data_IF_623865195784
#
_entry.id   IF_623865195784
#
_cell.length_a   1.000
_cell.length_b   1.000
_cell.length_c   1.000
_cell.angle_alpha   90.00
_cell.angle_beta   90.00
_cell.angle_gamma   90.00
#
_symmetry.space_group_name_H-M   'P 1'
#
loop_
_entity.id
_entity.type
_entity.pdbx_description
1 polymer ?
#
# COMPACT_ATOMS: atom_id res chain seq x y z
N UNK A 1 -38.77 -28.97 -65.69
CA UNK A 1 -39.44 -29.03 -64.45
C UNK A 1 -38.17 -29.26 -63.41
N UNK A 2 -37.53 -28.62 -62.86
CA UNK A 2 -36.60 -28.57 -62.01
C UNK A 2 -37.09 -28.49 -60.27
N UNK A 3 -37.19 -29.90 -59.71
CA UNK A 3 -37.56 -30.01 -58.53
C UNK A 3 -36.15 -29.99 -57.38
N UNK A 4 -35.96 -28.44 -57.06
CA UNK A 4 -35.49 -27.83 -55.72
C UNK A 4 -35.29 -28.44 -54.27
N UNK A 5 -34.68 -29.92 -54.02
CA UNK A 5 -34.80 -30.39 -53.04
C UNK A 5 -33.94 -29.97 -51.71
N UNK A 6 -35.07 -29.28 -51.09
CA UNK A 6 -34.65 -27.97 -49.95
C UNK A 6 -33.54 -29.18 -48.86
N UNK A 7 -32.38 -29.03 -48.79
CA UNK A 7 -31.97 -29.87 -47.67
C UNK A 7 -32.01 -29.49 -46.32
N UNK A 8 -32.64 -29.56 -45.62
CA UNK A 8 -33.17 -29.88 -44.51
C UNK A 8 -31.35 -29.26 -44.16
N UNK A 9 -31.29 -28.46 -43.28
CA UNK A 9 -30.32 -28.08 -42.07
C UNK A 9 -30.79 -28.71 -41.18
N UNK A 10 -29.40 -29.95 -40.89
CA UNK A 10 -28.82 -30.58 -39.54
C UNK A 10 -28.76 -29.15 -38.62
N UNK A 11 -29.72 -29.24 -37.61
CA UNK A 11 -29.78 -28.04 -36.52
C UNK A 11 -29.50 -28.87 -35.53
N UNK A 12 -28.41 -29.68 -35.34
CA UNK A 12 -27.66 -30.26 -33.94
C UNK A 12 -27.44 -28.91 -33.22
N UNK A 13 -28.16 -29.18 -32.36
CA UNK A 13 -28.58 -28.25 -30.70
C UNK A 13 -27.51 -29.08 -30.02
N UNK A 14 -26.86 -28.29 -28.85
CA UNK A 14 -26.23 -28.34 -27.97
C UNK A 14 -26.61 -29.54 -26.80
N UNK A 15 -26.17 -30.52 -26.44
CA UNK A 15 -26.38 -31.58 -25.71
C UNK A 15 -26.40 -30.65 -23.78
N UNK A 16 -26.99 -31.26 -22.99
CA UNK A 16 -27.01 -30.47 -21.54
C UNK A 16 -25.90 -31.32 -20.97
N UNK A 17 -25.64 -32.33 -21.66
CA UNK A 17 -24.38 -33.19 -21.24
C UNK A 17 -23.11 -32.93 -21.37
N UNK A 18 -22.89 -31.82 -22.94
CA UNK A 18 -21.89 -31.05 -22.93
C UNK A 18 -21.34 -29.96 -22.33
N UNK A 19 -22.50 -29.08 -22.00
CA UNK A 19 -22.65 -27.84 -21.18
C UNK A 19 -22.13 -28.51 -19.44
N UNK A 20 -22.60 -29.31 -19.09
CA UNK A 20 -22.34 -30.01 -17.78
C UNK A 20 -20.69 -30.21 -17.71
N UNK A 21 -19.98 -30.55 -18.66
CA UNK A 21 -18.61 -31.54 -18.68
C UNK A 21 -18.31 -30.13 -18.38
N UNK A 22 -18.42 -29.10 -19.74
CA UNK A 22 -17.98 -27.74 -19.22
C UNK A 22 -18.10 -26.80 -18.16
N UNK A 23 -18.77 -26.80 -17.81
CA UNK A 23 -19.26 -26.00 -16.61
C UNK A 23 -18.32 -26.60 -15.17
N UNK A 24 -18.10 -28.04 -15.42
CA UNK A 24 -17.51 -28.83 -14.03
C UNK A 24 -16.11 -28.71 -14.06
N UNK A 25 -15.22 -28.47 -15.44
CA UNK A 25 -14.14 -28.63 -16.12
C UNK A 25 -13.56 -27.07 -15.25
N UNK A 26 -14.36 -26.17 -15.82
CA UNK A 26 -13.99 -24.28 -15.34
C UNK A 26 -13.65 -23.99 -13.87
N UNK A 27 -15.47 -25.07 -13.40
CA UNK A 27 -15.65 -25.36 -11.56
C UNK A 27 -13.85 -25.68 -11.08
N UNK A 28 -13.41 -26.97 -11.22
CA UNK A 28 -12.12 -27.70 -11.12
C UNK A 28 -11.22 -26.17 -11.25
N UNK A 29 -10.78 -25.84 -12.25
CA UNK A 29 -10.16 -24.84 -12.94
C UNK A 29 -10.31 -23.14 -11.66
N UNK A 30 -11.28 -22.88 -12.07
CA UNK A 30 -11.44 -22.15 -11.04
C UNK A 30 -11.31 -22.01 -9.65
N UNK A 31 -11.65 -23.02 -8.55
CA UNK A 31 -11.05 -23.62 -7.10
C UNK A 31 -9.40 -23.57 -7.42
N UNK A 32 -9.11 -23.70 -8.15
CA UNK A 32 -7.59 -24.30 -7.83
C UNK A 32 -7.06 -22.34 -8.13
N UNK A 33 -7.18 -21.93 -8.74
CA UNK A 33 -6.79 -20.49 -9.59
C UNK A 33 -6.82 -19.59 -8.37
N UNK A 34 -8.53 -19.09 -8.24
CA UNK A 34 -8.49 -18.18 -6.90
C UNK A 34 -8.10 -17.48 -5.65
N UNK A 35 -7.78 -18.69 -5.07
CA UNK A 35 -7.06 -18.24 -3.93
C UNK A 35 -5.53 -18.14 -4.08
N UNK A 36 -5.00 -18.57 -5.36
CA UNK A 36 -3.73 -18.15 -5.46
C UNK A 36 -3.36 -16.84 -6.19
N UNK A 37 -4.58 -16.30 -6.89
CA UNK A 37 -4.50 -14.80 -7.50
C UNK A 37 -5.15 -13.88 -6.09
N UNK A 38 -5.91 -14.25 -5.47
CA UNK A 38 -5.97 -13.96 -3.94
C UNK A 38 -4.49 -13.21 -3.11
N UNK A 39 -3.93 -14.54 -2.69
CA UNK A 39 -2.70 -14.32 -2.37
C UNK A 39 -1.12 -13.56 -3.32
N UNK A 40 -1.10 -13.93 -3.97
CA UNK A 40 -1.10 -12.94 -5.34
C UNK A 40 -1.14 -11.70 -5.18
N UNK A 41 -2.49 -10.86 -5.08
CA UNK A 41 -2.62 -9.76 -5.20
C UNK A 41 -2.45 -9.06 -3.47
N UNK A 42 -2.52 -9.70 -2.80
CA UNK A 42 -2.06 -9.26 -1.29
C UNK A 42 -0.65 -9.25 -1.22
N UNK A 43 -0.02 -10.17 -1.45
CA UNK A 43 1.59 -10.01 -1.90
C UNK A 43 1.62 -8.51 -2.43
N UNK A 44 1.38 -8.06 -4.21
CA UNK A 44 1.59 -7.09 -4.68
C UNK A 44 1.32 -5.74 -3.80
N UNK A 45 0.04 -5.86 -2.84
CA UNK A 45 -0.41 -4.79 -1.94
C UNK A 45 0.89 -4.42 -1.21
N UNK A 46 1.26 -5.60 -0.25
CA UNK A 46 2.43 -4.97 0.77
C UNK A 46 3.98 -4.82 0.12
N UNK A 47 4.32 -5.73 -1.28
CA UNK A 47 5.55 -4.79 -1.61
C UNK A 47 4.97 -3.47 -2.45
N UNK A 48 3.96 -3.00 -2.86
CA UNK A 48 3.51 -1.65 -3.36
C UNK A 48 3.57 -0.65 -1.90
N UNK A 49 3.10 -0.77 -0.49
CA UNK A 49 3.01 -0.28 0.44
C UNK A 49 4.70 -0.07 1.11
N UNK A 50 5.27 -1.35 0.73
CA UNK A 50 6.77 -1.30 1.25
C UNK A 50 7.50 -0.26 0.47
N UNK A 51 7.43 0.00 -1.15
CA UNK A 51 8.17 1.17 -1.84
C UNK A 51 7.47 2.25 -1.68
N UNK A 52 6.16 2.94 -1.20
CA UNK A 52 6.20 3.94 -0.85
C UNK A 52 6.70 3.91 0.30
N UNK A 53 6.65 3.35 1.61
CA UNK A 53 7.56 3.56 2.39
C UNK A 53 8.88 4.37 2.70
N UNK A 54 9.42 3.14 1.66
CA UNK A 54 10.74 3.60 1.39
C UNK A 54 11.21 4.84 0.97
N UNK A 55 9.73 5.06 0.04
CA UNK A 55 10.08 6.40 -1.46
C UNK A 55 9.81 7.42 -0.07
N UNK A 56 8.78 7.65 0.40
CA UNK A 56 8.51 8.53 1.52
C UNK A 56 9.83 9.06 2.23
N UNK A 57 10.12 7.56 3.14
CA UNK A 57 11.10 7.59 4.56
C UNK A 57 12.39 8.19 3.84
N UNK A 58 12.57 8.02 2.64
CA UNK A 58 14.18 9.46 1.73
C UNK A 58 13.61 10.33 1.72
N UNK A 59 12.67 10.57 0.98
CA UNK A 59 12.18 12.26 0.90
C UNK A 59 11.97 13.13 2.49
N UNK A 60 11.55 12.49 3.82
CA UNK A 60 11.27 13.12 4.86
C UNK A 60 12.96 12.88 5.03
N UNK A 61 14.22 12.40 4.96
CA UNK A 61 14.96 12.05 5.67
C UNK A 61 16.14 13.41 5.18
N UNK A 62 15.88 13.52 3.42
CA UNK A 62 16.16 13.83 2.71
C UNK A 62 16.01 15.95 2.94
N UNK A 63 14.46 15.84 3.21
CA UNK A 63 13.86 17.44 3.70
C UNK A 63 14.55 17.80 4.60
N UNK A 64 14.77 16.54 5.92
CA UNK A 64 15.42 17.20 7.07
C UNK A 64 16.79 17.46 6.94
N UNK A 65 17.58 16.75 5.90
CA UNK A 65 18.97 16.84 5.64
C UNK A 65 19.44 18.70 5.28
N UNK A 66 18.45 18.82 4.20
CA UNK A 66 18.24 20.23 3.86
C UNK A 66 18.02 21.21 4.90
N UNK A 67 17.04 20.93 5.07
CA UNK A 67 16.38 22.44 5.94
C UNK A 67 17.07 22.20 7.80
N UNK A 68 17.45 21.33 8.00
CA UNK A 68 17.75 20.70 9.31
C UNK A 68 16.51 20.42 10.30
N UNK A 69 14.94 20.63 9.43
CA UNK A 69 13.99 20.55 10.37
C UNK A 69 12.81 19.01 9.78
N UNK A 70 12.34 18.53 10.79
CA UNK A 70 11.53 17.73 10.54
C UNK A 70 10.23 18.55 9.79
N UNK A 71 9.87 17.92 8.78
CA UNK A 71 8.57 17.98 8.14
C UNK A 71 7.19 17.91 9.25
N UNK A 72 6.03 18.69 9.13
CA UNK A 72 5.40 18.85 10.09
C UNK A 72 4.57 17.34 10.03
N UNK A 73 3.86 17.03 11.18
CA UNK A 73 3.15 15.89 10.79
C UNK A 73 1.87 16.18 9.91
N UNK A 74 1.02 15.56 9.12
CA UNK A 74 0.14 15.76 7.88
C UNK A 74 -1.36 16.44 8.52
N UNK A 75 -1.58 17.22 8.84
CA UNK A 75 -2.98 17.74 9.50
C UNK A 75 -4.56 16.99 9.10
N UNK A 76 -4.35 16.12 7.99
CA UNK A 76 -5.17 15.20 7.66
C UNK A 76 -5.00 14.32 7.22
N UNK A 77 -5.24 13.11 7.08
CA UNK A 77 -5.15 11.71 6.37
C UNK A 77 -4.98 12.00 4.86
N UNK A 78 -4.13 11.79 4.13
CA UNK A 78 -3.67 11.28 3.04
C UNK A 78 -3.44 12.73 2.25
N UNK A 79 -2.88 13.66 3.39
CA UNK A 79 -2.61 15.02 2.94
C UNK A 79 -0.85 14.95 2.52
N UNK A 80 -0.13 15.39 1.43
CA UNK A 80 1.50 16.13 1.76
C UNK A 80 1.60 16.90 3.01
N UNK A 81 2.75 16.49 3.93
CA UNK A 81 3.22 17.49 5.11
C UNK A 81 4.19 18.59 4.67
N UNK A 82 4.00 18.20 3.02
CA UNK A 82 4.81 19.38 2.42
C UNK A 82 6.58 18.69 2.06
N UNK A 83 6.27 17.54 1.87
CA UNK A 83 6.77 17.31 0.84
C UNK A 83 7.42 17.50 -0.65
N UNK A 84 5.72 17.62 -1.19
CA UNK A 84 5.69 17.78 -2.52
C UNK A 84 6.09 19.38 -2.64
N UNK A 85 4.91 20.03 -1.86
CA UNK A 85 4.53 21.60 -2.09
C UNK A 85 5.26 22.37 -0.38
N UNK A 86 6.00 23.49 -0.23
CA UNK A 86 6.28 24.33 0.54
C UNK A 86 5.44 24.77 0.91
N UNK A 87 4.11 24.89 0.28
CA UNK A 87 3.16 26.01 0.96
C UNK A 87 2.29 24.96 2.24
N UNK A 88 2.33 23.52 1.88
CA UNK A 88 1.98 22.64 2.94
C UNK A 88 2.92 22.38 4.16
N UNK A 89 3.94 23.19 4.26
CA UNK A 89 4.96 22.95 5.24
C UNK A 89 5.12 23.93 6.38
N UNK A 90 3.42 23.83 7.41
CA UNK A 90 3.61 25.40 8.20
C UNK A 90 5.04 25.76 8.73
N UNK A 91 5.44 26.60 8.67
CA UNK A 91 6.53 27.20 8.91
C UNK A 91 8.15 26.47 8.66
N UNK A 92 7.81 26.43 7.34
CA UNK A 92 9.04 25.72 6.62
C UNK A 92 10.24 26.96 6.56
N UNK A 93 11.31 26.29 6.36
CA UNK A 93 12.58 26.75 6.12
C UNK A 93 12.53 27.52 5.31
N UNK A 94 13.56 28.68 4.85
CA UNK A 94 13.69 29.12 3.93
C UNK A 94 15.00 28.24 3.15
N UNK A 95 15.59 27.39 3.82
CA UNK A 95 16.36 26.44 3.12
C UNK A 95 15.75 25.41 2.65
N UNK A 96 14.68 25.19 2.56
CA UNK A 96 13.52 24.10 1.62
C UNK A 96 13.99 24.12 -0.04
N UNK A 97 14.74 23.26 -0.35
CA UNK A 97 14.77 22.60 -1.51
C UNK A 97 14.01 22.11 -2.23
N UNK A 98 13.31 21.76 -2.00
CA UNK A 98 12.14 20.53 -2.70
C UNK A 98 11.90 21.15 -4.24
N UNK A 99 10.89 20.09 -4.58
CA UNK A 99 10.22 18.98 -4.38
C UNK A 99 11.08 17.75 -3.66
N UNK A 100 10.75 17.57 -2.71
CA UNK A 100 11.53 15.76 -1.91
C UNK A 100 10.78 14.29 -2.37
N UNK A 101 9.28 14.59 -2.93
CA UNK A 101 8.65 13.55 -3.80
C UNK A 101 8.21 14.16 -4.46
N UNK A 102 7.98 13.38 -5.90
CA UNK A 102 7.36 13.65 -7.22
C UNK A 102 5.63 14.29 -6.45
N UNK A 103 5.34 13.15 -5.72
CA UNK A 103 3.73 13.06 -5.45
C UNK A 103 3.50 12.13 -4.38
N UNK A 104 2.98 12.93 -3.34
CA UNK A 104 2.40 12.30 -2.48
C UNK A 104 1.08 11.27 -2.68
N UNK A 105 1.52 10.02 -2.14
CA UNK A 105 0.81 8.93 -2.36
C UNK A 105 -0.74 9.00 -1.45
N UNK A 106 -1.58 9.68 -1.87
CA UNK A 106 -2.87 10.02 -1.43
C UNK A 106 -3.79 8.90 -0.79
N UNK A 107 -3.38 7.58 -1.45
CA UNK A 107 -4.29 6.08 -1.14
C UNK A 107 -3.21 5.51 -0.67
N UNK A 108 -3.38 4.70 0.20
CA UNK A 108 -2.29 3.09 0.13
C UNK A 108 -3.37 1.80 -0.37
N UNK A 109 -2.31 0.90 -0.45
CA UNK A 109 -3.06 -0.46 -1.48
C UNK A 109 -4.32 -0.86 -0.89
N UNK A 110 -4.64 -0.79 -0.18
CA UNK A 110 -6.00 -1.16 0.64
C UNK A 110 -7.23 -0.28 0.85
N UNK A 111 -6.84 0.83 0.12
CA UNK A 111 -7.95 1.89 -0.15
C UNK A 111 -8.11 3.28 1.42
N UNK A 112 -7.67 2.92 2.12
CA UNK A 112 -6.95 3.87 3.22
C UNK A 112 -6.13 4.72 2.71
N UNK A 113 -5.58 5.43 3.62
CA UNK A 113 -4.66 6.60 3.31
C UNK A 113 -2.87 6.40 3.94
N UNK A 114 -2.24 7.00 3.75
CA UNK A 114 -0.98 7.30 4.14
C UNK A 114 -1.09 8.57 4.97
N UNK A 115 -0.96 8.38 6.51
CA UNK A 115 -0.69 10.08 6.96
C UNK A 115 0.99 9.74 7.45
N UNK A 116 1.92 11.03 7.24
CA UNK A 116 2.88 10.97 8.20
C UNK A 116 2.81 11.95 9.51
N UNK A 117 3.24 11.42 10.52
CA UNK A 117 3.31 11.85 11.77
C UNK A 117 4.58 12.08 12.02
N UNK A 118 5.26 13.36 12.90
CA UNK A 118 6.21 14.00 13.15
C UNK A 118 5.55 13.97 15.16
N UNK A 119 5.71 13.27 16.29
CA UNK A 119 5.59 13.06 17.53
C UNK A 119 6.85 14.05 18.06
N UNK A 120 6.78 15.44 18.14
CA UNK A 120 7.42 16.51 19.00
C UNK A 120 8.05 15.67 20.30
N UNK A 121 6.93 14.67 20.93
CA UNK A 121 7.24 14.58 22.59
C UNK A 121 7.79 13.40 22.72
N UNK A 122 7.29 12.22 22.05
CA UNK A 122 8.50 11.31 21.58
C UNK A 122 9.56 11.08 20.99
N UNK A 123 9.89 12.56 20.35
CA UNK A 123 11.15 12.50 18.98
C UNK A 123 11.10 11.04 17.68
N UNK A 124 9.50 10.75 17.42
CA UNK A 124 9.35 10.01 16.74
C UNK A 124 8.77 10.05 15.60
N UNK A 125 8.84 9.68 14.24
CA UNK A 125 8.57 9.78 13.29
C UNK A 125 8.10 8.55 12.49
N UNK A 126 6.69 8.38 12.08
CA UNK A 126 6.14 6.84 11.64
C UNK A 126 5.09 7.59 10.61
N UNK A 127 5.18 6.67 9.85
CA UNK A 127 3.71 6.32 8.91
C UNK A 127 3.01 6.05 9.05
N UNK A 128 1.77 6.18 9.09
CA UNK A 128 0.91 5.46 9.57
C UNK A 128 -0.86 5.18 8.12
N UNK A 129 -0.90 4.11 8.32
CA UNK A 129 -1.51 3.30 7.41
C UNK A 129 -3.30 3.23 7.67
N UNK A 130 -4.14 4.05 7.45
CA UNK A 130 -5.42 3.19 7.89
C UNK A 130 -5.49 1.90 6.86
N UNK A 131 -7.02 1.23 7.24
CA UNK A 131 -7.75 0.48 6.68
C UNK A 131 -6.76 -1.17 6.15
N UNK A 132 -5.91 -1.49 6.82
CA UNK A 132 -4.83 -2.67 6.44
C UNK A 132 -5.10 -3.53 7.62
N UNK A 133 -5.47 -5.21 6.80
CA UNK A 133 -5.81 -6.09 7.31
C UNK A 133 -4.58 -6.67 8.11
N UNK A 134 -4.91 -6.94 9.58
CA UNK A 134 -3.85 -7.92 10.29
C UNK A 134 -3.11 -8.94 9.42
N UNK A 135 -3.56 -9.70 8.64
CA UNK A 135 -2.74 -10.58 7.30
C UNK A 135 -1.67 -10.13 6.58
N UNK A 136 -1.83 -8.27 6.62
CA UNK A 136 -0.71 -7.86 5.63
C UNK A 136 0.36 -7.14 6.67
N UNK A 137 -0.03 -6.84 8.52
CA UNK A 137 0.67 -6.54 9.62
C UNK A 137 1.67 -7.58 9.66
N UNK A 138 1.59 -8.90 9.93
CA UNK A 138 2.64 -9.79 10.12
C UNK A 138 3.65 -9.96 8.72
N UNK A 139 2.91 -9.77 7.50
CA UNK A 139 4.16 -9.73 6.11
C UNK A 139 4.73 -8.44 6.11
N UNK A 140 4.05 -7.17 6.11
CA UNK A 140 5.16 -6.01 6.51
C UNK A 140 6.20 -5.79 7.76
N UNK A 141 6.00 -6.83 8.93
CA UNK A 141 6.99 -6.65 9.87
C UNK A 141 7.74 -7.61 9.65
N UNK A 142 7.54 -8.83 8.61
CA UNK A 142 8.64 -9.93 7.90
C UNK A 142 9.41 -8.87 7.23
N UNK A 143 8.72 -8.35 6.21
CA UNK A 143 9.61 -7.34 5.33
C UNK A 143 10.45 -6.33 5.55
N UNK A 144 9.56 -5.31 6.79
CA UNK A 144 10.54 -4.28 7.18
C UNK A 144 10.79 -3.99 8.56
N UNK A 145 10.92 -5.57 9.37
CA UNK A 145 11.57 -6.00 10.78
C UNK A 145 10.41 -5.00 12.00
N UNK A 146 11.20 -5.28 12.83
CA UNK A 146 10.46 -4.47 14.38
C UNK A 146 10.24 -2.95 14.08
N UNK A 147 9.81 -2.24 13.18
CA UNK A 147 9.41 -1.08 12.88
C UNK A 147 7.83 -1.03 12.36
N UNK A 148 7.15 -1.92 12.65
CA UNK A 148 6.06 -2.19 11.90
C UNK A 148 5.02 -2.42 13.40
N UNK A 149 4.12 -1.12 13.68
CA UNK A 149 3.58 -1.48 14.88
C UNK A 149 2.21 -1.44 14.72
N UNK A 150 0.89 -2.10 15.53
CA UNK A 150 -0.07 -1.78 15.28
C UNK A 150 -0.87 -0.95 16.50
N UNK A 151 -1.60 -0.08 15.97
CA UNK A 151 -1.89 0.85 16.98
C UNK A 151 -3.67 0.95 17.08
N UNK A 152 -4.58 0.70 18.04
CA UNK A 152 -5.99 0.98 17.47
C UNK A 152 -6.40 0.66 16.14
N UNK A 153 -5.66 -0.32 15.21
CA UNK A 153 -6.65 -0.48 14.25
C UNK A 153 -6.05 0.16 12.85
N UNK A 154 -4.35 0.84 13.72
CA UNK A 154 -4.00 1.33 12.15
C UNK A 154 -2.59 0.81 12.59
N UNK A 155 -2.10 0.62 10.91
CA UNK A 155 -0.31 0.15 11.22
C UNK A 155 0.25 1.18 10.89
N UNK A 156 1.39 1.56 11.46
CA UNK A 156 2.48 2.09 11.96
C UNK A 156 3.64 2.16 11.68
N UNK A 157 4.23 2.52 10.99
CA UNK A 157 5.96 2.31 10.39
C UNK A 157 6.80 2.97 11.06
N UNK A 158 7.92 3.30 11.52
CA UNK A 158 8.65 3.85 12.05
C UNK A 158 10.04 4.38 11.17
N UNK A 159 9.60 5.48 11.12
CA UNK A 159 11.22 6.32 10.25
C UNK A 159 12.19 6.48 10.61
N UNK A 160 12.19 7.34 11.70
CA UNK A 160 12.84 8.07 12.61
C UNK A 160 12.80 8.06 13.84
N UNK A 161 13.46 7.31 14.73
CA UNK A 161 13.56 7.85 16.23
C UNK A 161 14.84 8.37 16.64
N UNK A 162 14.67 9.91 17.28
CA UNK A 162 15.94 10.16 18.16
C UNK A 162 16.37 9.29 19.49
N UNK A 163 17.45 9.10 19.83
CA UNK A 163 17.77 8.10 21.05
C UNK A 163 17.80 8.94 21.80
N UNK A 164 16.68 8.66 22.66
CA UNK A 164 16.58 9.52 24.03
C UNK A 164 17.08 8.70 25.12
N UNK A 165 17.49 7.48 24.91
CA UNK A 165 18.06 6.44 26.12
C UNK A 165 19.65 5.77 25.63
N UNK A 166 20.28 6.49 25.98
CA UNK A 166 21.78 6.17 26.25
C UNK A 166 22.22 7.04 27.55
N UNK A 167 21.51 6.28 28.54
CA UNK A 167 22.19 6.89 30.19
C UNK A 167 21.51 5.99 31.05
N UNK A 168 21.71 4.75 31.02
CA UNK A 168 21.71 4.22 31.73
C UNK A 168 21.46 2.78 32.14
N UNK A 169 23.05 2.08 31.57
CA UNK A 169 22.97 0.70 31.98
C UNK A 169 24.12 0.16 31.50
N UNK A 170 25.52 0.88 32.41
CA UNK A 170 26.71 0.10 32.44
C UNK A 170 27.57 0.71 33.63
N UNK A 171 27.00 0.08 34.68
CA UNK A 171 27.96 0.25 35.78
C UNK A 171 27.87 -1.26 36.58
#
# INVERSE_FOLDING_TARGET
MWQRLKKARDQRGFTLVELLVVIAIIGILAAIIAPVAFNSIDKSKVAAAEADYRTIKAAVLNAYTDTGVWPPSSTAQGRDPGLVDKNNWSGAPDTWNGPYLDRWPTKNPWGGSYTYINDTNQKSRYLQLDKVPDTALQKLQGDLGNIVTEENGTITILISKDDTSQSNNSQ
#
